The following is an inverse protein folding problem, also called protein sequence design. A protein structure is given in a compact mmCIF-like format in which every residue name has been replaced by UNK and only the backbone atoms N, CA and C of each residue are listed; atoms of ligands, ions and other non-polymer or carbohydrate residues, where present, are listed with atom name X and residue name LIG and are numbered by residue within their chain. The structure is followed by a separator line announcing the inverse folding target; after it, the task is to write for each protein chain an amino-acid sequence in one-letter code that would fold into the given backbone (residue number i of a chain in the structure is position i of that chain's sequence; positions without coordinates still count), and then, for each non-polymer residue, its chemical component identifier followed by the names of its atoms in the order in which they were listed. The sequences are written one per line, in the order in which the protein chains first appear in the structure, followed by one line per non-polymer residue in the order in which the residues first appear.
data_IF_433118855164
#
_entry.id   IF_433118855164
#
_cell.length_a   1.000
_cell.length_b   1.000
_cell.length_c   1.000
_cell.angle_alpha   90.00
_cell.angle_beta   90.00
_cell.angle_gamma   90.00
#
_symmetry.space_group_name_H-M   'P 1'
#
loop_
_entity.id
_entity.type
_entity.pdbx_description
1 polymer ?
#
# COMPACT_ATOMS: atom_id res chain seq x y z
N UNK A 1 3.03 -12.00 27.28
CA UNK A 1 3.74 -11.64 25.60
C UNK A 1 2.62 -11.13 25.22
N UNK A 2 2.86 -10.01 24.15
CA UNK A 2 1.36 -9.83 23.45
C UNK A 2 1.50 -10.22 22.26
N UNK A 3 0.47 -10.59 21.50
CA UNK A 3 0.85 -11.44 20.04
C UNK A 3 -0.54 -10.76 19.19
N UNK A 4 -0.29 -10.39 18.22
CA UNK A 4 -1.35 -9.70 17.15
C UNK A 4 -1.38 -10.77 15.77
N UNK A 5 -2.27 -11.95 16.08
CA UNK A 5 -2.64 -12.93 15.02
C UNK A 5 -3.85 -12.27 14.20
N UNK A 6 -3.36 -12.81 12.98
CA UNK A 6 -4.76 -12.91 11.93
C UNK A 6 -4.86 -14.25 11.22
N UNK A 7 -6.12 -14.38 10.77
CA UNK A 7 -6.14 -15.93 9.80
C UNK A 7 -6.98 -14.96 8.76
N UNK A 8 -6.37 -15.54 7.76
CA UNK A 8 -7.42 -15.96 6.42
C UNK A 8 -8.55 -16.07 6.57
N UNK A 9 -10.05 -14.65 6.26
CA UNK A 9 -10.68 -15.00 5.71
C UNK A 9 -11.49 -15.21 4.52
N UNK A 10 -11.83 -16.18 3.99
CA UNK A 10 -12.08 -16.44 2.52
C UNK A 10 -13.89 -15.48 2.57
N UNK A 11 -14.67 -15.06 2.72
CA UNK A 11 -16.15 -14.99 2.79
C UNK A 11 -16.58 -14.70 1.25
N UNK A 12 -17.63 -15.22 1.18
CA UNK A 12 -18.56 -15.51 -0.53
C UNK A 12 -17.76 -13.77 -1.03
N UNK A 13 -16.67 -13.32 -1.52
CA UNK A 13 -16.60 -12.41 -2.42
C UNK A 13 -16.33 -12.91 -3.40
N UNK A 14 -16.58 -13.61 -4.35
CA UNK A 14 -16.64 -13.86 -5.37
C UNK A 14 -17.18 -12.53 -6.07
N UNK A 15 -17.46 -11.88 -7.46
CA UNK A 15 -17.86 -10.78 -7.59
C UNK A 15 -17.49 -11.16 -9.36
N UNK A 16 -18.64 -10.72 -10.33
CA UNK A 16 -18.49 -10.89 -11.78
C UNK A 16 -17.52 -9.41 -12.50
N UNK A 17 -17.06 -8.50 -11.59
CA UNK A 17 -16.33 -7.56 -11.86
C UNK A 17 -14.95 -7.54 -10.79
N UNK A 18 -13.87 -7.64 -11.26
CA UNK A 18 -12.41 -7.41 -10.18
C UNK A 18 -12.54 -6.11 -9.57
N UNK A 19 -12.02 -5.79 -8.41
CA UNK A 19 -11.27 -4.72 -7.81
C UNK A 19 -10.66 -3.59 -9.10
N UNK A 20 -11.16 -2.45 -8.59
CA UNK A 20 -9.80 -1.75 -9.39
C UNK A 20 -8.49 -1.33 -8.90
N UNK A 21 -7.44 -1.01 -9.44
CA UNK A 21 -6.29 -0.67 -9.18
C UNK A 21 -6.34 0.27 -7.80
N UNK A 22 -7.28 1.36 -8.00
CA UNK A 22 -6.99 2.17 -6.77
C UNK A 22 -7.61 1.34 -5.26
N UNK A 23 -8.46 0.35 -5.22
CA UNK A 23 -9.13 -0.05 -4.43
C UNK A 23 -7.91 -1.16 -3.72
N UNK A 24 -7.08 -1.32 -4.38
CA UNK A 24 -6.11 -2.41 -3.57
C UNK A 24 -4.56 -1.30 -3.42
N UNK A 25 -4.28 -0.53 -4.50
CA UNK A 25 -2.88 -0.03 -4.13
C UNK A 25 -3.08 1.54 -3.29
N UNK A 26 -4.08 2.00 -3.16
CA UNK A 26 -4.37 2.67 -2.63
C UNK A 26 -5.12 2.69 -1.50
N UNK A 27 -5.61 1.78 -0.74
CA UNK A 27 -6.48 1.27 0.37
C UNK A 27 -5.64 0.87 1.36
N UNK A 28 -5.51 1.59 2.32
CA UNK A 28 -4.86 1.35 3.51
C UNK A 28 -5.39 0.07 4.55
N UNK A 29 -6.37 -0.27 4.46
CA UNK A 29 -6.48 -1.56 4.68
C UNK A 29 -6.21 -3.25 3.64
N UNK A 30 -6.29 -2.24 2.82
CA UNK A 30 -5.50 -3.47 1.43
C UNK A 30 -4.31 -4.15 2.04
N UNK A 31 -3.65 -2.72 2.19
CA UNK A 31 -1.98 -2.56 2.35
C UNK A 31 -1.58 -3.16 3.94
N UNK A 32 -2.90 -3.81 4.79
CA UNK A 32 -2.57 -4.00 6.05
C UNK A 32 -2.33 -2.95 7.09
N UNK A 33 -2.72 -1.25 7.03
CA UNK A 33 -1.98 -0.63 7.84
C UNK A 33 -3.21 -0.27 8.56
N UNK A 34 -4.70 -0.72 7.81
CA UNK A 34 -5.98 -0.62 8.94
C UNK A 34 -6.26 0.54 8.09
N UNK A 35 -7.87 1.03 9.10
CA UNK A 35 -8.41 2.38 8.72
C UNK A 35 -7.72 3.18 9.08
N UNK A 36 -7.96 4.48 7.58
CA UNK A 36 -7.45 5.25 7.56
C UNK A 36 -7.40 6.25 6.29
N UNK A 37 -6.30 7.35 6.50
CA UNK A 37 -5.76 7.49 5.21
C UNK A 37 -4.84 7.20 4.42
N UNK A 38 -4.24 7.65 3.31
CA UNK A 38 -2.95 7.08 2.65
C UNK A 38 -3.23 8.27 1.62
N UNK A 39 -2.24 9.64 1.94
CA UNK A 39 -2.19 10.78 1.44
C UNK A 39 -0.89 10.56 0.78
N UNK A 40 -0.79 10.92 -1.24
CA UNK A 40 0.27 11.38 -1.84
C UNK A 40 0.48 13.42 -2.02
N UNK A 41 1.48 13.29 -1.30
CA UNK A 41 1.77 14.95 -1.42
C UNK A 41 2.92 15.03 -2.38
N UNK A 42 2.63 16.14 -3.42
CA UNK A 42 4.33 17.04 -3.73
C UNK A 42 4.49 17.98 -3.46
N UNK A 43 5.91 18.19 -3.34
CA UNK A 43 6.35 19.63 -2.58
C UNK A 43 7.90 19.41 -3.11
N UNK A 44 8.21 20.62 -3.56
CA UNK A 44 9.60 20.82 -4.11
C UNK A 44 10.27 19.68 -4.85
N UNK A 45 9.56 19.48 -6.11
CA UNK A 45 10.32 17.98 -6.44
C UNK A 45 9.82 16.47 -6.04
N UNK A 46 9.59 16.91 -4.93
CA UNK A 46 9.82 15.03 -4.29
C UNK A 46 7.85 14.54 -4.19
N UNK A 47 8.09 13.70 -4.36
CA UNK A 47 6.50 12.73 -3.43
C UNK A 47 6.31 12.39 -2.71
N UNK A 48 5.83 12.28 -1.82
CA UNK A 48 5.30 11.63 0.09
C UNK A 48 4.36 11.17 0.14
N UNK A 49 4.66 9.90 0.51
CA UNK A 49 3.28 9.04 1.01
C UNK A 49 3.39 9.09 2.75
N UNK A 50 2.12 9.69 3.08
CA UNK A 50 1.59 9.70 4.58
C UNK A 50 0.14 8.78 4.65
N UNK A 51 0.71 8.25 5.93
CA UNK A 51 -0.94 7.05 6.57
C UNK A 51 -1.10 8.31 7.80
N UNK A 52 -2.66 8.47 7.98
CA UNK A 52 -3.20 8.65 9.30
C UNK A 52 -4.24 7.67 9.86
N UNK A 53 -3.90 7.46 10.63
CA UNK A 53 -5.10 5.99 11.08
C UNK A 53 -6.27 6.77 11.88
N UNK A 54 -7.06 5.90 11.44
CA UNK A 54 -8.71 6.34 12.31
C UNK A 54 -8.40 5.95 13.70
N UNK A 55 -7.93 4.52 14.23
CA UNK A 55 -7.59 3.68 15.67
C UNK A 55 -6.31 4.16 15.93
N UNK A 56 -6.22 4.53 17.55
CA UNK A 56 -5.20 4.66 18.27
C UNK A 56 -4.09 3.31 18.36
N UNK A 57 -2.81 3.56 18.43
CA UNK A 57 -2.31 2.64 18.42
C UNK A 57 -1.83 1.32 19.70
N UNK A 58 -1.55 0.94 19.67
CA UNK A 58 -1.67 -0.66 20.83
C UNK A 58 -0.22 -0.10 21.75
N UNK A 59 -0.87 -0.33 22.64
CA UNK A 59 0.46 -0.15 24.00
C UNK A 59 1.43 -0.83 23.52
N UNK A 60 1.50 -2.16 22.87
CA UNK A 60 1.93 -3.42 22.99
C UNK A 60 2.95 -3.22 21.71
N UNK A 61 2.87 -2.77 20.83
CA UNK A 61 3.40 -3.00 19.45
C UNK A 61 3.42 -1.62 18.67
N UNK A 62 3.03 -0.75 19.27
CA UNK A 62 2.67 0.52 18.36
C UNK A 62 2.17 0.70 17.13
N UNK A 63 1.37 -0.25 17.02
CA UNK A 63 0.23 0.11 15.39
C UNK A 63 -1.29 0.20 15.88
N UNK A 64 -1.79 0.75 14.87
CA UNK A 64 -3.46 0.53 15.06
C UNK A 64 -3.93 -0.30 15.70
N UNK A 65 -4.83 -0.32 16.11
CA UNK A 65 -5.58 -1.61 16.39
C UNK A 65 -6.04 -2.55 15.96
N UNK A 66 -6.46 -1.77 14.32
CA UNK A 66 -6.85 -3.17 13.08
C UNK A 66 -5.51 -3.25 12.49
N UNK A 67 -4.06 -2.65 12.63
CA UNK A 67 -3.09 -3.14 11.80
C UNK A 67 -2.56 -4.44 11.33
N UNK A 68 -2.30 -4.81 10.52
CA UNK A 68 -1.64 -6.15 10.14
C UNK A 68 -0.26 -5.70 9.70
N UNK A 69 0.20 -4.73 9.89
CA UNK A 69 2.04 -4.09 9.47
C UNK A 69 1.73 -2.49 9.86
N UNK A 70 2.91 -2.03 10.10
CA UNK A 70 3.54 -0.39 9.91
C UNK A 70 3.38 -0.42 8.68
N UNK A 71 3.06 1.46 8.64
CA UNK A 71 3.33 2.22 7.49
C UNK A 71 4.85 2.02 7.37
N UNK A 72 5.14 1.73 6.08
CA UNK A 72 6.56 1.40 5.54
C UNK A 72 8.24 0.83 6.54
N UNK A 73 7.33 0.33 7.71
CA UNK A 73 8.25 -0.25 8.73
C UNK A 73 8.09 -1.55 8.66
N UNK A 74 9.03 -2.14 9.06
CA UNK A 74 9.80 -3.64 8.92
C UNK A 74 8.67 -4.20 10.54
N UNK A 75 8.01 -5.67 9.68
CA UNK A 75 7.32 -6.34 10.82
C UNK A 75 8.15 -7.05 10.99
N UNK A 76 7.93 -7.63 12.53
CA UNK A 76 8.52 -8.30 13.56
C UNK A 76 7.85 -9.32 14.26
N UNK A 77 8.37 -10.05 14.73
CA UNK A 77 7.35 -11.34 15.49
C UNK A 77 6.68 -12.31 14.57
N UNK A 78 5.85 -13.31 15.15
CA UNK A 78 4.50 -14.17 14.29
C UNK A 78 3.34 -13.15 14.37
N UNK A 79 2.75 -12.76 12.97
CA UNK A 79 1.56 -12.23 13.02
C UNK A 79 0.69 -12.80 12.19
N UNK A 80 0.59 -14.40 11.87
CA UNK A 80 -0.47 -15.16 11.31
C UNK A 80 -0.26 -16.68 11.87
N UNK A 81 -1.11 -17.05 11.94
CA UNK A 81 -1.29 -18.46 12.28
C UNK A 81 -1.43 -19.44 10.95
N UNK A 82 -0.78 -18.88 9.93
CA UNK A 82 -0.60 -19.91 8.64
C UNK A 82 0.85 -19.38 8.56
N UNK A 83 1.76 -20.44 8.04
CA UNK A 83 3.13 -20.34 7.78
C UNK A 83 3.17 -19.36 6.19
N UNK A 84 2.74 -19.38 5.38
CA UNK A 84 2.08 -19.02 4.02
C UNK A 84 1.66 -18.07 3.68
N UNK A 85 1.19 -17.17 5.26
CA UNK A 85 0.22 -15.55 4.80
C UNK A 85 1.16 -14.84 5.70
N UNK A 86 1.63 -13.58 5.28
CA UNK A 86 2.69 -12.34 5.83
C UNK A 86 2.16 -11.13 5.73
N UNK A 87 2.41 -10.17 6.18
CA UNK A 87 1.52 -9.01 5.65
C UNK A 87 3.27 -8.44 4.77
N UNK A 88 2.54 -7.64 3.71
CA UNK A 88 3.53 -6.97 2.88
C UNK A 88 5.17 -6.39 3.77
N UNK A 89 6.40 -6.91 3.07
CA UNK A 89 7.42 -6.41 3.78
C UNK A 89 7.35 -4.94 3.21
N UNK A 90 8.50 -4.16 3.39
CA UNK A 90 8.62 -2.75 3.15
C UNK A 90 8.85 -2.56 1.77
N UNK A 91 9.60 -3.51 1.51
CA UNK A 91 10.03 -3.41 -0.30
C UNK A 91 8.75 -3.10 -0.91
N UNK A 92 8.08 -4.58 -0.58
CA UNK A 92 6.38 -4.51 -1.23
C UNK A 92 5.78 -3.35 -1.19
N UNK A 93 5.69 -2.93 0.07
CA UNK A 93 5.26 -1.62 0.26
C UNK A 93 5.66 -0.64 -0.41
N UNK A 94 6.36 -0.05 -0.93
CA UNK A 94 6.97 0.52 -1.40
C UNK A 94 6.86 0.54 -3.02
N UNK A 95 6.53 -1.01 -3.75
CA UNK A 95 6.47 -1.32 -5.20
C UNK A 95 4.81 -1.11 -5.22
N UNK A 96 4.27 -1.46 -4.17
CA UNK A 96 2.59 -0.86 -4.15
C UNK A 96 1.90 0.27 -4.50
N UNK A 97 3.02 1.39 -3.39
CA UNK A 97 2.90 2.58 -3.03
C UNK A 97 3.45 3.42 -4.60
N UNK A 98 4.12 2.90 -4.86
CA UNK A 98 4.93 3.60 -6.17
C UNK A 98 4.18 3.39 -7.03
N UNK A 99 3.03 2.55 -7.33
CA UNK A 99 1.80 2.37 -8.78
C UNK A 99 0.69 3.05 -8.36
N UNK A 100 0.47 3.12 -6.81
CA UNK A 100 -0.30 3.92 -6.58
C UNK A 100 -0.34 5.68 -6.00
N UNK A 101 1.07 6.26 -6.53
CA UNK A 101 1.43 7.14 -6.77
C UNK A 101 0.88 7.69 -8.25
N UNK A 102 1.29 6.64 -9.09
CA UNK A 102 0.35 7.14 -10.72
C UNK A 102 -0.74 7.07 -10.82
N UNK A 103 -1.49 6.36 -9.90
CA UNK A 103 -2.69 6.28 -9.75
C UNK A 103 -3.62 7.67 -9.40
N UNK A 104 -2.72 8.53 -8.12
CA UNK A 104 -3.36 9.82 -8.12
C UNK A 104 -3.49 10.90 -9.12
N UNK A 105 -3.16 10.85 -10.37
CA UNK A 105 -2.66 11.29 -11.81
C UNK A 105 -2.70 10.98 -12.75
N UNK A 106 -3.05 10.03 -12.90
CA UNK A 106 -3.78 8.88 -13.95
C UNK A 106 -4.61 7.33 -13.47
N UNK A 107 -5.58 8.03 -14.77
CA UNK A 107 -6.77 6.90 -14.68
C UNK A 107 -6.34 5.44 -14.96
N UNK A 108 -6.73 4.25 -13.68
CA UNK A 108 -6.38 3.30 -14.57
C UNK A 108 -6.57 2.32 -15.81
N UNK A 109 -7.41 2.60 -16.42
CA UNK A 109 -8.10 2.69 -18.30
C UNK A 109 -7.04 3.79 -19.09
N UNK A 110 -6.06 4.75 -18.58
CA UNK A 110 -5.56 5.12 -19.58
C UNK A 110 -4.08 4.93 -20.45
N UNK A 111 -3.57 5.34 -21.00
CA UNK A 111 -2.84 4.75 -22.00
C UNK A 111 -1.22 3.97 -20.98
N UNK A 112 -1.20 5.21 -20.39
CA UNK A 112 -0.16 5.14 -19.50
C UNK A 112 -0.22 4.14 -18.56
N UNK A 113 -1.03 3.79 -18.02
CA UNK A 113 -1.18 2.98 -16.50
C UNK A 113 -1.42 1.26 -17.32
N UNK A 114 -1.86 1.67 -18.87
CA UNK A 114 -1.86 -0.11 -19.38
C UNK A 114 -0.63 -0.24 -19.80
N UNK A 115 0.30 0.78 -20.17
CA UNK A 115 1.32 0.60 -20.79
C UNK A 115 2.39 0.08 -19.57
N UNK A 116 2.04 0.72 -18.06
CA UNK A 116 2.70 0.61 -16.95
C UNK A 116 2.94 -1.19 -16.73
N UNK A 117 2.10 -1.65 -17.06
CA UNK A 117 1.92 -3.22 -16.97
C UNK A 117 2.88 -4.05 -17.84
N UNK A 118 3.05 -3.48 -19.19
CA UNK A 118 4.22 -4.35 -19.82
C UNK A 118 5.75 -3.35 -19.80
N UNK A 119 6.04 -2.45 -19.35
CA UNK A 119 7.70 -1.93 -18.75
C UNK A 119 7.35 -0.89 -17.87
N UNK A 120 7.00 -1.27 -16.23
CA UNK A 120 6.90 0.21 -15.85
C UNK A 120 8.40 0.64 -15.59
N UNK A 121 9.27 0.38 -15.18
CA UNK A 121 10.83 0.45 -15.27
C UNK A 121 11.06 1.43 -16.49
N UNK A 122 10.72 1.15 -17.52
CA UNK A 122 10.81 1.90 -18.54
C UNK A 122 10.15 3.34 -18.54
N UNK A 123 9.13 2.80 -18.08
CA UNK A 123 7.54 4.12 -18.27
C UNK A 123 8.75 5.51 -17.31
N UNK A 124 9.08 4.85 -16.39
CA UNK A 124 9.35 5.58 -15.30
C UNK A 124 10.59 6.42 -15.44
N UNK A 125 11.78 5.70 -16.07
CA UNK A 125 13.02 6.18 -16.41
C UNK A 125 12.70 7.00 -17.56
N UNK A 126 11.81 7.12 -18.22
CA UNK A 126 11.17 8.00 -19.51
C UNK A 126 9.89 9.15 -19.00
N UNK A 127 9.87 9.52 -17.53
CA UNK A 127 8.84 10.14 -17.29
C UNK A 127 9.24 11.94 -17.56
N UNK A 128 7.99 12.14 -17.71
CA UNK A 128 8.37 13.72 -17.85
C UNK A 128 8.87 14.41 -16.48
N UNK A 129 9.22 16.04 -17.07
CA UNK A 129 9.42 16.86 -15.61
C UNK A 129 8.69 16.86 -14.70
N UNK A 130 7.44 16.95 -15.06
CA UNK A 130 5.80 17.15 -14.52
C UNK A 130 5.55 15.75 -13.30
N UNK A 131 5.80 14.59 -13.88
CA UNK A 131 6.18 13.33 -13.09
C UNK A 131 6.80 13.16 -11.62
N UNK A 132 5.93 13.66 -10.62
CA UNK A 132 6.75 13.15 -9.59
C UNK A 132 6.97 11.50 -8.91
N UNK A 133 7.85 10.93 -8.30
CA UNK A 133 7.79 9.65 -7.82
C UNK A 133 7.85 9.91 -6.20
N UNK A 134 7.64 8.71 -5.68
CA UNK A 134 7.31 8.99 -4.29
C UNK A 134 9.16 8.72 -4.01
N UNK A 135 9.35 9.53 -2.92
CA UNK A 135 10.70 8.96 -2.26
C UNK A 135 10.37 8.49 -0.77
N UNK A 136 11.31 7.74 -0.40
CA UNK A 136 11.05 6.82 0.60
C UNK A 136 11.96 6.98 2.06
N UNK A 137 11.59 8.44 2.58
CA UNK A 137 12.33 9.29 4.06
C UNK A 137 11.31 9.13 5.01
#
# INVERSE_FOLDING_TARGET
IFHRLFAPVAPHTTTAKGRSCVSCHNNPVALGYGEGKLNYTIGKGKGKWKYVPVYENDKHDNLPADAWTGFLEKRTGVVSTRKNVFPFNVQMQQKILMVGACLTCHEEDSKVMKASLNNFEGLVQNRSNKCVIPVWN
#
